data_IF_280857095747
#
_entry.id   IF_280857095747
#
_cell.length_a   1.000
_cell.length_b   1.000
_cell.length_c   1.000
_cell.angle_alpha   90.00
_cell.angle_beta   90.00
_cell.angle_gamma   90.00
#
_symmetry.space_group_name_H-M   'P 1'
#
loop_
_entity.id
_entity.type
_entity.pdbx_description
1 polymer ?
#
# COMPACT_ATOMS: atom_id res chain seq x y z
N UNK A 1 -16.66 13.78 -12.96
CA UNK A 1 -16.44 13.49 -11.94
C UNK A 1 -15.87 12.59 -11.84
N UNK A 2 -14.08 12.02 -11.69
CA UNK A 2 -13.35 11.12 -11.33
C UNK A 2 -13.73 10.93 -9.66
N UNK A 3 -14.37 10.18 -9.23
CA UNK A 3 -14.73 9.38 -7.86
C UNK A 3 -13.72 8.48 -7.44
N UNK A 4 -13.14 7.33 -8.75
CA UNK A 4 -12.83 6.31 -7.88
C UNK A 4 -11.26 6.01 -9.46
N UNK A 5 -10.44 5.60 -9.28
CA UNK A 5 -9.21 5.28 -9.97
C UNK A 5 -9.14 3.52 -9.70
N UNK A 6 -9.01 2.80 -10.59
CA UNK A 6 -8.61 1.07 -10.74
C UNK A 6 -7.27 0.98 -10.19
N UNK A 7 -6.91 0.62 -8.94
CA UNK A 7 -5.48 -0.09 -8.50
C UNK A 7 -5.49 -1.24 -8.58
N UNK A 8 -6.00 -2.09 -8.97
CA UNK A 8 -5.92 -3.84 -9.52
C UNK A 8 -6.80 -4.63 -10.14
N UNK A 9 -6.77 -5.56 -9.86
CA UNK A 9 -8.01 -6.84 -9.99
C UNK A 9 -8.46 -6.54 -9.28
N UNK A 10 -10.07 -5.88 -9.38
CA UNK A 10 -11.05 -5.70 -8.18
C UNK A 10 -10.93 -4.65 -6.98
N UNK A 11 -9.72 -3.92 -7.23
CA UNK A 11 -9.21 -2.95 -6.42
C UNK A 11 -9.81 -1.50 -6.91
N UNK A 12 -10.39 -0.72 -5.98
CA UNK A 12 -10.47 0.50 -6.33
C UNK A 12 -10.42 1.49 -5.12
N UNK A 13 -9.23 2.39 -5.39
CA UNK A 13 -9.30 3.70 -4.68
C UNK A 13 -10.28 4.87 -4.50
N UNK A 14 -10.53 5.20 -3.91
CA UNK A 14 -11.05 6.78 -3.90
C UNK A 14 -10.36 8.08 -4.22
N UNK A 15 -11.08 8.62 -4.97
CA UNK A 15 -9.74 10.00 -5.36
C UNK A 15 -10.26 11.15 -4.51
N UNK A 16 -9.25 11.94 -4.53
CA UNK A 16 -10.26 13.33 -3.69
C UNK A 16 -9.67 14.24 -4.71
N UNK A 17 -10.02 15.84 -4.61
CA UNK A 17 -9.60 16.53 -5.53
C UNK A 17 -8.01 17.27 -5.05
N UNK A 18 -6.79 17.74 -5.06
CA UNK A 18 -6.05 18.23 -4.78
C UNK A 18 -6.24 19.71 -5.02
N UNK A 19 -5.92 20.59 -4.46
CA UNK A 19 -5.94 22.00 -4.48
C UNK A 19 -3.82 22.11 -5.15
N UNK A 20 -3.70 21.41 -4.06
CA UNK A 20 -2.28 21.71 -4.34
C UNK A 20 -1.43 21.06 -5.71
N UNK A 21 -1.89 20.16 -6.37
CA UNK A 21 -1.66 19.96 -7.42
C UNK A 21 -2.32 20.25 -8.58
N UNK A 22 -3.86 20.74 -8.16
CA UNK A 22 -4.74 21.16 -9.31
C UNK A 22 -5.04 19.91 -10.12
N UNK A 23 -5.51 18.63 -9.54
CA UNK A 23 -5.83 17.55 -10.24
C UNK A 23 -6.55 16.57 -8.96
N UNK A 24 -6.75 15.11 -9.85
CA UNK A 24 -7.52 14.54 -8.25
C UNK A 24 -6.33 13.30 -8.02
N UNK A 25 -6.20 13.21 -6.84
CA UNK A 25 -5.21 12.59 -6.12
C UNK A 25 -5.63 10.94 -5.23
N UNK A 26 -5.30 10.21 -5.20
CA UNK A 26 -5.34 8.84 -4.63
C UNK A 26 -5.48 9.66 -2.95
N UNK A 27 -6.53 8.85 -2.47
CA UNK A 27 -7.34 9.28 -1.02
C UNK A 27 -6.56 8.77 -0.33
N UNK A 28 -5.16 9.25 0.19
CA UNK A 28 -4.49 8.04 1.27
C UNK A 28 -3.01 7.57 0.50
N UNK A 29 -2.24 7.14 0.87
CA UNK A 29 -0.78 6.81 0.13
C UNK A 29 -1.12 5.17 0.00
N UNK A 30 -0.27 4.24 -1.15
CA UNK A 30 -0.37 3.40 -1.49
C UNK A 30 -0.05 2.11 -0.50
N UNK A 31 0.99 2.85 0.51
CA UNK A 31 0.81 1.56 1.67
C UNK A 31 -0.15 1.48 2.53
N UNK A 32 -1.28 2.73 2.67
CA UNK A 32 -2.33 2.39 3.41
C UNK A 32 -3.59 1.78 3.01
N UNK A 33 -3.66 2.22 1.48
CA UNK A 33 -4.26 1.37 0.96
C UNK A 33 -4.29 0.32 0.86
N UNK A 34 -2.88 -0.34 0.40
CA UNK A 34 -2.80 -1.64 0.24
C UNK A 34 -3.07 -2.95 1.36
N UNK A 35 -2.93 -2.50 2.46
CA UNK A 35 -3.09 -2.71 4.15
C UNK A 35 -4.46 -2.68 4.38
N UNK A 36 -5.25 -1.92 3.97
CA UNK A 36 -6.68 -2.08 3.57
C UNK A 36 -7.12 -2.75 2.87
N UNK A 37 -7.19 -2.73 1.60
CA UNK A 37 -7.02 -4.44 0.47
C UNK A 37 -6.85 -5.82 1.22
N UNK A 38 -5.19 -6.18 1.63
CA UNK A 38 -5.14 -6.94 2.72
C UNK A 38 -6.22 -7.11 3.77
N UNK A 39 -6.31 -6.05 4.55
CA UNK A 39 -7.68 -5.97 5.64
C UNK A 39 -8.94 -7.11 5.07
N UNK A 40 -9.45 -6.35 3.71
CA UNK A 40 -10.44 -6.74 3.31
C UNK A 40 -10.82 -7.99 2.55
N UNK A 41 -9.60 -8.54 2.61
CA UNK A 41 -9.47 -9.99 1.55
C UNK A 41 -8.98 -10.72 2.82
N UNK A 42 -8.93 -10.59 4.32
CA UNK A 42 -8.43 -11.25 5.37
C UNK A 42 -7.47 -11.77 4.96
N UNK A 43 -6.24 -10.90 4.62
CA UNK A 43 -4.73 -11.50 4.58
C UNK A 43 -3.86 -11.32 5.45
N UNK A 44 -3.35 -12.12 6.54
CA UNK A 44 -3.01 -11.34 7.82
C UNK A 44 -1.42 -10.95 7.05
N UNK A 45 -1.45 -9.63 7.59
CA UNK A 45 0.05 -9.08 7.36
C UNK A 45 0.61 -8.17 8.29
N UNK A 46 2.03 -8.02 8.42
CA UNK A 46 2.95 -6.91 9.41
C UNK A 46 3.71 -6.31 8.59
N UNK A 47 3.88 -4.98 9.20
CA UNK A 47 5.03 -3.85 8.77
C UNK A 47 6.28 -4.67 8.06
N UNK A 48 6.90 -4.31 7.48
CA UNK A 48 7.81 -4.41 6.67
C UNK A 48 8.72 -4.22 7.66
N UNK A 49 10.11 -5.32 6.99
CA UNK A 49 11.53 -5.43 8.31
C UNK A 49 12.15 -4.24 8.62
N UNK A 50 12.02 -3.12 7.42
CA UNK A 50 12.68 -1.93 7.20
C UNK A 50 11.77 -0.86 8.34
N UNK A 51 10.65 -1.20 8.11
CA UNK A 51 9.61 -0.05 9.21
C UNK A 51 9.53 -0.59 10.60
N UNK A 52 9.68 -1.90 10.94
CA UNK A 52 10.03 -2.11 12.34
C UNK A 52 11.30 -1.82 12.46
N UNK A 53 12.25 -1.95 11.90
CA UNK A 53 13.75 -1.10 12.31
C UNK A 53 14.01 0.18 12.83
N UNK A 54 12.89 1.06 11.51
CA UNK A 54 12.50 2.39 11.68
C UNK A 54 12.33 2.54 13.19
N UNK A 55 11.13 1.90 12.88
CA UNK A 55 10.35 2.14 14.25
C UNK A 55 11.00 2.00 15.47
N UNK A 56 11.67 0.84 15.70
CA UNK A 56 12.45 0.31 16.81
C UNK A 56 13.78 1.32 17.14
N UNK A 57 13.87 2.27 16.25
CA UNK A 57 15.06 3.15 16.20
C UNK A 57 16.56 2.29 16.09
N UNK A 58 16.39 0.96 15.59
CA UNK A 58 17.66 0.15 15.06
C UNK A 58 18.33 0.61 13.90
N UNK A 59 17.52 1.51 12.85
CA UNK A 59 17.76 2.20 11.45
C UNK A 59 17.21 3.43 11.55
N UNK A 60 18.10 4.56 10.87
CA UNK A 60 17.47 5.71 10.50
C UNK A 60 17.46 5.89 8.78
N UNK A 61 17.52 5.21 8.64
CA UNK A 61 16.40 5.10 7.35
C UNK A 61 15.12 5.35 6.98
N UNK A 62 14.48 5.97 7.06
CA UNK A 62 12.87 6.17 6.66
C UNK A 62 13.04 4.91 5.16
N UNK A 63 11.21 4.25 5.79
CA UNK A 63 10.77 3.46 4.68
C UNK A 63 10.66 4.49 3.40
N UNK A 64 10.49 4.02 2.50
CA UNK A 64 10.17 4.94 1.42
C UNK A 64 9.04 4.05 0.32
N UNK A 65 9.18 2.59 0.41
CA UNK A 65 9.28 1.68 -0.03
C UNK A 65 7.95 1.26 0.27
N UNK A 66 6.83 1.19 -0.40
CA UNK A 66 5.12 0.90 0.35
C UNK A 66 5.18 -0.39 0.47
N UNK A 67 5.46 -1.53 0.99
CA UNK A 67 5.58 -2.82 1.64
C UNK A 67 5.17 -3.47 2.64
N UNK A 68 4.72 -4.68 2.90
CA UNK A 68 3.77 -5.40 3.87
C UNK A 68 4.94 -6.71 3.99
N UNK A 69 4.72 -7.27 4.95
CA UNK A 69 5.16 -8.69 4.91
C UNK A 69 3.50 -9.34 4.85
N UNK A 70 3.39 -10.49 4.29
CA UNK A 70 2.03 -11.37 4.12
C UNK A 70 2.15 -12.99 4.74
N UNK A 71 1.05 -13.17 5.11
CA UNK A 71 0.96 -14.73 5.48
C UNK A 71 -0.01 -15.48 4.66
N UNK A 72 0.86 -16.25 3.60
CA UNK A 72 -0.30 -16.69 2.48
C UNK A 72 -0.25 -16.19 1.22
N UNK A 73 -1.38 -16.73 0.66
CA UNK A 73 -1.08 -16.12 -0.70
C UNK A 73 -1.64 -15.19 -1.41
N UNK A 74 -1.23 -14.28 -1.64
CA UNK A 74 -1.42 -12.80 -2.27
C UNK A 74 -1.05 -12.87 -3.45
N UNK A 75 -1.43 -12.64 -4.68
CA UNK A 75 -1.48 -12.46 -6.29
C UNK A 75 -1.48 -11.47 -7.15
N UNK A 76 -2.17 -10.45 -6.27
CA UNK A 76 -2.93 -8.98 -6.52
C UNK A 76 -2.11 -7.89 -6.78
N UNK A 77 -1.44 -7.28 -8.43
CA UNK A 77 -0.93 -5.88 -8.41
C UNK A 77 -1.78 -5.18 -7.55
N UNK A 78 -0.88 -3.99 -7.11
CA UNK A 78 -1.80 -2.82 -6.33
C UNK A 78 -1.04 -2.02 -6.62
N UNK A 79 -1.62 -0.63 -7.76
CA UNK A 79 -0.33 0.25 -8.18
C UNK A 79 -1.41 1.42 -8.13
N UNK A 80 -0.42 2.82 -8.14
CA UNK A 80 -1.08 3.96 -8.64
C UNK A 80 0.30 4.82 -8.76
N UNK A 81 -0.17 5.01 -10.16
CA UNK A 81 1.27 5.55 -11.36
C UNK A 81 2.24 4.99 -11.02
N UNK A 82 3.03 5.35 -10.45
CA UNK A 82 4.58 4.63 -10.65
C UNK A 82 4.76 3.93 -9.44
N UNK A 83 3.84 3.80 -8.59
CA UNK A 83 3.89 3.44 -7.14
C UNK A 83 3.47 1.83 -6.99
N UNK A 84 4.10 1.16 -6.86
CA UNK A 84 3.53 -0.15 -6.38
C UNK A 84 3.43 -0.66 -4.96
N UNK A 85 2.61 -1.41 -5.02
CA UNK A 85 2.47 -2.08 -3.15
C UNK A 85 2.95 -3.63 -3.25
N UNK A 86 4.33 -3.62 -2.31
CA UNK A 86 4.92 -4.58 -2.92
C UNK A 86 4.48 -6.07 -1.06
N UNK A 87 5.11 -6.53 -1.58
CA UNK A 87 4.80 -7.83 -0.45
C UNK A 87 6.20 -8.84 -0.06
N UNK A 88 6.43 -9.27 0.71
CA UNK A 88 7.15 -9.77 1.02
C UNK A 88 6.68 -10.87 1.97
N UNK A 89 6.91 -12.53 1.53
CA UNK A 89 6.38 -13.38 2.13
C UNK A 89 7.09 -14.02 3.61
N UNK A 90 6.48 -14.06 4.40
CA UNK A 90 6.26 -14.82 5.69
C UNK A 90 6.18 -16.04 5.30
N UNK A 91 6.87 -16.96 5.38
CA UNK A 91 7.28 -18.80 5.15
C UNK A 91 5.67 -19.22 4.96
N UNK A 92 5.86 -20.26 3.95
CA UNK A 92 4.82 -20.52 3.20
C UNK A 92 4.01 -21.82 4.38
#
# INVERSE_FOLDING_TARGET
>A
MKSSVRLGYGIYGKLFFSRYTNDYCLDGFILGVGREVLNKLNIPWLPAQCEEDYNERRSQQVPVNPTARIKGRFNRKIQYGDIEFRYEQLER
#
